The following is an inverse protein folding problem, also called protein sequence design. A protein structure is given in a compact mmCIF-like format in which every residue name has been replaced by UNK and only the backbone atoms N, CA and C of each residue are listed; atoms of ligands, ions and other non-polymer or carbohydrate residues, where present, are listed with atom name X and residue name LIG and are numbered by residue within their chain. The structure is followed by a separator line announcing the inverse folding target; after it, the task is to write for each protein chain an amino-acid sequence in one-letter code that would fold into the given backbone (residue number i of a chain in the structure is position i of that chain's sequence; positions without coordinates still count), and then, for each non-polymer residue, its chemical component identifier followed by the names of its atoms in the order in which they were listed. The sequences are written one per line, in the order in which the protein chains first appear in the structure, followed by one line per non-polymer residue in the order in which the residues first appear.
data_IF_312599125095
#
_entry.id   IF_312599125095
#
_cell.length_a   1.000
_cell.length_b   1.000
_cell.length_c   1.000
_cell.angle_alpha   90.00
_cell.angle_beta   90.00
_cell.angle_gamma   90.00
#
_symmetry.space_group_name_H-M   'P 1'
#
loop_
_entity.id
_entity.type
_entity.pdbx_description
1 polymer ?
#
# COMPACT_ATOMS: atom_id res chain seq x y z
N UNK A 1 13.55 17.89 27.84
CA UNK A 1 13.71 17.59 26.64
C UNK A 1 13.91 15.51 26.02
N UNK A 2 12.85 15.45 25.42
CA UNK A 2 12.92 14.19 24.72
C UNK A 2 13.15 14.45 23.45
N UNK A 3 14.70 13.56 22.68
CA UNK A 3 15.97 13.53 21.55
C UNK A 3 14.84 12.26 21.69
N UNK A 4 13.54 12.08 20.69
CA UNK A 4 12.79 10.95 20.52
C UNK A 4 12.82 11.22 19.32
N UNK A 5 13.40 10.46 18.09
CA UNK A 5 13.51 9.45 16.82
C UNK A 5 12.63 10.54 15.92
N UNK A 6 13.81 11.25 15.37
CA UNK A 6 13.92 11.32 13.62
C UNK A 6 13.95 10.28 12.89
N UNK A 7 14.94 9.53 13.48
CA UNK A 7 14.30 7.91 12.35
C UNK A 7 13.23 7.18 12.23
N UNK A 8 13.00 7.14 13.61
CA UNK A 8 11.26 6.56 13.81
C UNK A 8 9.88 7.50 13.44
N UNK A 9 10.18 8.57 13.38
CA UNK A 9 9.47 9.55 12.86
C UNK A 9 9.06 9.62 11.12
N UNK A 10 10.52 9.36 10.61
CA UNK A 10 10.73 9.06 8.93
C UNK A 10 9.89 7.82 8.28
N UNK A 11 9.89 6.75 8.98
CA UNK A 11 9.95 5.17 8.57
C UNK A 11 8.47 5.45 9.32
N UNK A 12 7.79 5.92 10.43
CA UNK A 12 6.18 6.18 10.47
C UNK A 12 5.75 7.05 9.27
N UNK A 13 6.07 7.81 8.96
CA UNK A 13 6.16 9.18 7.89
C UNK A 13 5.91 8.21 6.39
N UNK A 14 6.70 7.71 6.00
CA UNK A 14 6.89 6.64 4.74
C UNK A 14 5.47 5.46 4.67
N UNK A 15 5.61 4.84 5.47
CA UNK A 15 4.05 3.59 6.08
C UNK A 15 3.05 4.62 6.11
N UNK A 16 2.51 5.63 6.65
CA UNK A 16 1.28 6.70 6.54
C UNK A 16 1.17 6.86 5.57
N UNK A 17 2.00 7.55 4.88
CA UNK A 17 2.10 8.11 3.05
C UNK A 17 1.96 6.72 2.72
N UNK A 18 2.20 5.48 2.61
CA UNK A 18 2.54 4.67 1.43
C UNK A 18 1.12 3.77 1.93
N UNK A 19 0.24 3.93 3.26
CA UNK A 19 -1.37 3.16 3.82
C UNK A 19 -2.40 4.11 3.11
N UNK A 20 -1.63 5.59 2.77
CA UNK A 20 -2.54 6.94 2.08
C UNK A 20 -2.88 6.17 0.36
N UNK A 21 -1.59 5.90 -0.07
CA UNK A 21 -1.23 5.79 -1.50
C UNK A 21 -2.09 4.33 -1.83
N UNK A 22 -1.79 3.18 -1.11
CA UNK A 22 -2.54 1.89 -1.35
C UNK A 22 -4.06 2.44 -1.02
N UNK A 23 -4.38 3.09 -0.40
CA UNK A 23 -5.97 2.94 -0.25
C UNK A 23 -6.84 3.95 -1.42
N UNK A 24 -6.30 4.92 -1.83
CA UNK A 24 -6.20 5.75 -2.99
C UNK A 24 -6.83 4.42 -3.93
N UNK A 25 -5.71 4.30 -3.89
CA UNK A 25 -5.70 2.70 -5.08
C UNK A 25 -6.31 1.58 -5.25
N UNK A 26 -6.91 1.15 -3.92
CA UNK A 26 -8.48 0.66 -3.48
C UNK A 26 -9.62 1.16 -4.03
N UNK A 27 -9.83 2.24 -3.63
CA UNK A 27 -10.78 3.10 -4.00
C UNK A 27 -11.05 3.48 -5.24
N UNK A 28 -9.84 3.72 -6.09
CA UNK A 28 -9.99 3.61 -7.61
C UNK A 28 -10.32 2.59 -8.19
N UNK A 29 -9.53 1.69 -7.90
CA UNK A 29 -9.87 0.16 -8.57
C UNK A 29 -10.20 -0.93 -7.69
N UNK A 30 -11.59 -0.81 -6.99
CA UNK A 30 -12.32 -1.63 -6.14
C UNK A 30 -12.83 -2.95 -6.99
N UNK A 31 -12.90 -3.18 -8.03
CA UNK A 31 -13.11 -4.36 -8.87
C UNK A 31 -12.15 -4.82 -8.44
N UNK A 32 -10.97 -4.69 -8.72
CA UNK A 32 -9.49 -5.69 -8.84
C UNK A 32 -9.55 -6.45 -6.94
N UNK A 33 -10.06 -5.38 -6.05
CA UNK A 33 -10.21 -6.29 -4.69
C UNK A 33 -11.32 -7.22 -4.47
N UNK A 34 -12.25 -7.06 -5.75
CA UNK A 34 -13.27 -7.88 -5.76
C UNK A 34 -12.85 -8.90 -6.58
N UNK A 35 -12.13 -8.78 -7.48
CA UNK A 35 -11.67 -10.11 -8.02
C UNK A 35 -10.52 -10.72 -7.81
N UNK A 36 -9.97 -10.26 -6.83
CA UNK A 36 -8.83 -10.70 -6.17
C UNK A 36 -9.55 -11.69 -4.53
N UNK A 37 -10.72 -11.00 -4.16
CA UNK A 37 -11.30 -12.14 -3.00
C UNK A 37 -12.15 -13.41 -4.09
N UNK A 38 -12.24 -13.09 -5.08
CA UNK A 38 -12.80 -14.54 -6.13
C UNK A 38 -11.77 -14.94 -6.19
N UNK A 39 -10.23 -15.34 -5.87
CA UNK A 39 -9.30 -15.65 -6.24
C UNK A 39 -7.99 -15.19 -7.29
N UNK A 40 -8.58 -14.13 -8.01
CA UNK A 40 -7.56 -13.49 -9.36
C UNK A 40 -6.42 -12.67 -8.79
N UNK A 41 -5.57 -13.61 -8.18
CA UNK A 41 -4.40 -13.12 -7.80
C UNK A 41 -3.59 -11.98 -8.82
N UNK A 42 -4.11 -11.99 -10.24
CA UNK A 42 -3.09 -11.03 -10.70
C UNK A 42 -3.55 -9.55 -10.70
N UNK A 43 -5.11 -9.32 -10.57
CA UNK A 43 -5.59 -8.39 -9.82
C UNK A 43 -5.04 -7.46 -9.19
N UNK A 44 -4.57 -8.05 -8.20
CA UNK A 44 -3.77 -7.51 -6.92
C UNK A 44 -2.61 -6.75 -7.57
N UNK A 45 -2.06 -7.62 -8.33
CA UNK A 45 -0.85 -6.92 -8.97
C UNK A 45 -0.71 -5.58 -9.93
N UNK A 46 -1.99 -5.31 -10.28
CA UNK A 46 -2.71 -3.93 -11.08
C UNK A 46 -2.36 -3.35 -10.02
N UNK A 47 -2.85 -3.28 -8.97
CA UNK A 47 -2.91 -2.16 -7.80
C UNK A 47 -1.52 -1.63 -7.32
N UNK A 48 -0.63 -3.16 -7.30
CA UNK A 48 0.59 -2.80 -6.44
C UNK A 48 1.69 -1.70 -7.45
N UNK A 49 0.97 -2.21 -8.94
CA UNK A 49 1.48 -1.07 -9.98
C UNK A 49 1.19 0.60 -9.52
N UNK A 50 0.03 0.08 -9.65
CA UNK A 50 -0.80 1.80 -9.67
C UNK A 50 0.25 2.46 -8.10
N UNK A 51 0.23 1.38 -7.18
CA UNK A 51 0.78 2.31 -5.30
C UNK A 51 2.44 2.23 -6.15
N UNK A 52 3.09 1.72 -6.55
CA UNK A 52 4.61 1.76 -6.86
C UNK A 52 4.53 3.11 -8.30
N UNK A 53 3.84 3.40 -8.61
CA UNK A 53 4.13 4.60 -9.72
C UNK A 53 3.62 5.84 -8.84
N UNK A 54 2.62 6.04 -8.08
CA UNK A 54 2.33 6.93 -7.35
C UNK A 54 2.88 7.11 -6.17
N UNK A 55 3.78 6.50 -5.65
CA UNK A 55 5.40 6.50 -4.33
C UNK A 55 6.39 6.64 -5.55
N UNK A 56 6.24 6.59 -6.51
CA UNK A 56 7.23 6.84 -7.44
C UNK A 56 8.79 6.15 -7.08
N UNK A 57 8.06 4.75 -6.54
CA UNK A 57 9.50 3.66 -6.72
C UNK A 57 9.79 3.69 -5.32
N UNK A 58 9.40 4.88 -3.76
CA UNK A 58 9.77 4.51 -2.81
C UNK A 58 9.12 3.31 -2.11
N UNK A 59 8.15 2.99 -2.82
CA UNK A 59 7.54 1.33 -2.10
C UNK A 59 8.16 0.23 -2.91
N UNK A 60 8.28 -1.17 -2.24
CA UNK A 60 8.72 -2.07 -3.24
C UNK A 60 7.14 -2.86 -3.60
N UNK A 61 7.05 -3.68 -3.97
CA UNK A 61 5.89 -4.20 -4.48
C UNK A 61 5.60 -5.53 -3.24
N UNK A 62 6.53 -5.47 -2.86
CA UNK A 62 6.44 -6.37 -1.46
C UNK A 62 5.73 -5.97 -0.14
N UNK A 63 6.28 -4.72 0.09
CA UNK A 63 5.37 -3.90 0.86
C UNK A 63 4.19 -3.64 0.80
N UNK A 64 4.26 -3.03 -0.64
CA UNK A 64 3.01 -2.84 -0.94
C UNK A 64 1.66 -3.90 -1.11
N UNK A 65 2.02 -4.79 -1.63
CA UNK A 65 1.13 -6.13 -1.10
C UNK A 65 0.64 -6.19 -0.11
N UNK A 66 1.26 -6.52 1.26
CA UNK A 66 1.44 -7.01 2.49
C UNK A 66 0.33 -5.53 3.12
N UNK A 67 0.37 -4.28 2.60
CA UNK A 67 -0.45 -3.11 2.85
C UNK A 67 -1.43 -3.70 2.51
N UNK A 68 -1.67 -4.01 1.02
CA UNK A 68 -3.28 -3.87 0.57
C UNK A 68 -3.99 -5.09 1.27
N UNK A 69 -2.99 -6.27 1.47
CA UNK A 69 -3.73 -7.46 1.80
C UNK A 69 -4.43 -7.33 3.36
N UNK A 70 -3.34 -6.27 4.04
CA UNK A 70 -3.81 -6.35 5.26
C UNK A 70 -5.25 -5.07 5.83
N UNK A 71 -5.14 -4.55 4.45
CA UNK A 71 -6.85 -3.46 3.99
C UNK A 71 -7.61 -4.47 4.14
N UNK A 72 -7.35 -5.37 3.33
CA UNK A 72 -8.61 -6.37 2.57
C UNK A 72 -9.11 -7.42 3.37
N UNK A 73 -8.11 -7.69 4.08
CA UNK A 73 -8.14 -8.98 4.90
C UNK A 73 -9.01 -9.03 6.38
N UNK A 74 -8.78 -7.57 6.30
CA UNK A 74 -9.32 -7.05 8.28
C UNK A 74 -10.76 -7.21 7.97
#
# INVERSE_FOLDING_TARGET
MQYVKKEKLEAVSDISELEKYCREAIEENPQAIEDYKKGEKKALNHIVGKVMQKTRGKATPKEVNEIILRMIEK
#
